data_IF_343739741433
#
_entry.id   IF_343739741433
#
_cell.length_a   1.000
_cell.length_b   1.000
_cell.length_c   1.000
_cell.angle_alpha   90.00
_cell.angle_beta   90.00
_cell.angle_gamma   90.00
#
_symmetry.space_group_name_H-M   'P 1'
#
loop_
_entity.id
_entity.type
_entity.pdbx_description
1 polymer ?
#
# COMPACT_ATOMS: atom_id res chain seq x y z
N UNK A 1 -19.56 18.69 -5.49
CA UNK A 1 -19.57 18.43 -3.53
C UNK A 1 -18.23 18.13 -3.78
N UNK A 2 -17.62 18.99 -2.62
CA UNK A 2 -16.10 18.25 -2.33
C UNK A 2 -16.14 17.19 -1.35
N UNK A 3 -15.76 15.84 -1.26
CA UNK A 3 -15.77 15.30 -0.15
C UNK A 3 -15.00 15.78 1.27
N UNK A 4 -16.30 15.48 2.15
CA UNK A 4 -16.05 16.54 3.39
C UNK A 4 -14.57 15.11 3.69
N UNK A 5 -14.23 15.69 4.20
CA UNK A 5 -13.10 14.61 5.72
C UNK A 5 -14.18 14.65 6.87
N UNK A 6 -14.11 13.21 7.02
CA UNK A 6 -14.98 13.21 8.47
C UNK A 6 -14.32 13.94 9.39
N UNK A 7 -14.94 14.51 9.98
CA UNK A 7 -14.22 15.45 11.28
C UNK A 7 -14.03 15.03 12.69
N UNK A 8 -13.26 13.60 11.96
CA UNK A 8 -12.76 12.95 13.61
C UNK A 8 -11.36 13.98 14.10
N UNK A 9 -11.73 13.71 15.42
CA UNK A 9 -10.02 14.29 16.49
C UNK A 9 -9.32 12.95 15.94
N UNK A 10 -8.10 14.08 16.14
CA UNK A 10 -6.71 13.01 16.28
C UNK A 10 -7.06 11.36 16.67
N UNK A 11 -7.27 11.76 18.16
CA UNK A 11 -7.62 10.48 18.97
C UNK A 11 -8.39 9.06 18.33
N UNK A 12 -9.47 9.74 17.90
CA UNK A 12 -10.45 9.36 17.26
C UNK A 12 -9.81 8.18 16.02
N UNK A 13 -8.88 8.91 15.34
CA UNK A 13 -8.11 8.56 14.09
C UNK A 13 -7.18 7.41 14.63
N UNK A 14 -6.60 8.00 15.79
CA UNK A 14 -6.09 6.28 16.71
C UNK A 14 -6.79 5.29 16.85
N UNK A 15 -7.42 5.40 17.41
CA UNK A 15 -8.83 4.23 17.45
C UNK A 15 -8.96 3.36 15.69
N UNK A 16 -9.25 4.52 15.08
CA UNK A 16 -9.31 3.90 13.82
C UNK A 16 -8.12 2.43 13.14
N UNK A 17 -7.23 3.23 13.25
CA UNK A 17 -6.08 2.88 13.03
C UNK A 17 -5.77 1.52 13.91
N UNK A 18 -5.66 1.53 15.30
CA UNK A 18 -5.50 0.55 16.38
C UNK A 18 -6.28 -0.75 16.10
N UNK A 19 -7.78 -0.53 15.50
CA UNK A 19 -8.58 -1.66 15.75
C UNK A 19 -8.27 -2.11 14.12
N UNK A 20 -7.78 -1.06 13.09
CA UNK A 20 -7.72 -2.11 11.31
C UNK A 20 -6.29 -3.06 11.74
N UNK A 21 -5.43 -2.68 12.84
CA UNK A 21 -3.81 -3.50 12.72
C UNK A 21 -4.16 -3.67 13.95
N UNK A 22 -5.25 -4.12 15.11
CA UNK A 22 -5.18 -4.22 16.17
C UNK A 22 -5.42 -6.20 16.14
N UNK A 23 -5.18 -6.68 17.41
CA UNK A 23 -5.13 -7.82 17.50
C UNK A 23 -5.86 -8.08 19.17
N UNK A 24 -6.23 -9.14 19.37
CA UNK A 24 -6.63 -9.82 20.35
C UNK A 24 -5.92 -10.90 20.74
N UNK A 25 -5.47 -11.39 21.90
CA UNK A 25 -4.22 -12.24 21.85
C UNK A 25 -5.52 -13.17 22.58
N UNK A 26 -5.61 -14.69 21.96
CA UNK A 26 -6.38 -15.76 22.21
C UNK A 26 -5.36 -16.84 22.95
N UNK A 27 -4.15 -17.18 22.77
CA UNK A 27 -3.42 -17.61 23.41
C UNK A 27 -1.66 -16.84 23.08
N UNK A 28 -0.48 -17.98 24.06
CA UNK A 28 1.01 -17.58 23.42
C UNK A 28 1.31 -17.27 21.87
N UNK A 29 0.67 -17.86 20.82
CA UNK A 29 0.88 -18.35 19.99
C UNK A 29 -0.56 -18.08 18.63
N UNK A 30 -1.45 -17.28 19.65
CA UNK A 30 -2.80 -17.16 18.60
C UNK A 30 -3.62 -15.97 18.60
N UNK A 31 -3.83 -15.26 17.63
CA UNK A 31 -4.30 -13.69 17.97
C UNK A 31 -5.69 -13.99 17.15
N UNK A 32 -6.39 -12.95 17.35
CA UNK A 32 -7.53 -12.63 16.50
C UNK A 32 -7.78 -11.31 16.00
N UNK A 33 -8.57 -10.87 14.91
CA UNK A 33 -8.72 -9.20 14.52
C UNK A 33 -9.25 -8.75 15.50
N UNK A 34 -9.06 -7.82 15.95
CA UNK A 34 -10.01 -6.81 16.25
C UNK A 34 -11.41 -6.58 16.09
N UNK A 35 -10.89 -6.10 14.81
CA UNK A 35 -11.99 -5.50 13.73
C UNK A 35 -12.83 -6.86 13.50
N UNK A 36 -13.88 -6.72 13.48
CA UNK A 36 -15.13 -7.71 13.36
C UNK A 36 -15.57 -8.03 11.91
N UNK A 37 -15.11 -6.62 11.24
CA UNK A 37 -15.71 -6.36 10.00
C UNK A 37 -14.21 -5.53 9.21
N UNK A 38 -13.22 -6.44 8.81
CA UNK A 38 -12.27 -5.47 8.24
C UNK A 38 -12.54 -5.20 6.41
N UNK A 39 -11.73 -3.59 6.71
CA UNK A 39 -12.28 -3.09 5.50
C UNK A 39 -12.09 -3.82 4.16
N UNK A 40 -12.94 -4.16 3.29
CA UNK A 40 -12.84 -4.21 1.57
C UNK A 40 -13.36 -2.88 1.16
N UNK A 41 -11.87 -2.77 0.37
CA UNK A 41 -12.08 -1.83 -0.59
C UNK A 41 -13.34 -1.95 -1.98
N UNK A 42 -14.07 -0.06 -1.87
CA UNK A 42 -14.90 -0.33 -3.07
C UNK A 42 -14.77 -1.33 -4.06
N UNK A 43 -14.93 -2.15 -4.50
CA UNK A 43 -14.84 -2.72 -6.00
C UNK A 43 -14.33 -3.95 -5.99
N UNK A 44 -13.36 -4.56 -4.51
CA UNK A 44 -12.87 -5.54 -4.32
C UNK A 44 -13.94 -6.65 -3.50
N UNK A 45 -13.61 -7.74 -3.65
CA UNK A 45 -14.00 -9.38 -3.06
C UNK A 45 -13.24 -9.43 -1.61
N UNK A 46 -12.28 -8.76 -1.44
CA UNK A 46 -11.21 -9.60 -0.23
C UNK A 46 -10.98 -8.39 0.47
N UNK A 47 -10.60 -8.70 1.96
CA UNK A 47 -10.41 -7.84 2.68
C UNK A 47 -9.02 -7.22 2.34
N UNK A 48 -8.55 -5.82 2.26
CA UNK A 48 -7.45 -5.02 2.02
C UNK A 48 -5.99 -5.76 2.42
N UNK A 49 -5.13 -6.02 1.53
CA UNK A 49 -3.94 -6.68 2.02
C UNK A 49 -3.08 -5.87 2.91
N UNK A 50 -2.93 -5.09 2.96
CA UNK A 50 -2.10 -4.06 4.15
C UNK A 50 -2.43 -4.37 5.60
N UNK A 51 -4.09 -4.95 5.58
CA UNK A 51 -4.87 -5.78 6.42
C UNK A 51 -3.73 -6.22 7.26
N UNK A 52 -3.55 -7.40 6.81
CA UNK A 52 -2.73 -8.91 6.86
C UNK A 52 -1.29 -8.35 7.06
N UNK A 53 -0.60 -7.44 6.28
CA UNK A 53 0.62 -7.01 6.69
C UNK A 53 0.61 -6.47 7.64
N UNK A 54 -0.16 -5.63 8.01
CA UNK A 54 -0.08 -4.96 9.52
C UNK A 54 -0.31 -5.99 10.86
N UNK A 55 -1.57 -7.21 10.68
CA UNK A 55 -1.61 -8.34 11.28
C UNK A 55 -0.46 -8.98 11.41
N UNK A 56 0.52 -9.55 10.42
CA UNK A 56 1.08 -10.53 10.74
C UNK A 56 2.57 -10.18 11.54
N UNK A 57 2.92 -8.36 11.19
CA UNK A 57 4.09 -7.72 11.69
C UNK A 57 3.53 -7.73 13.35
N UNK A 58 2.32 -7.50 13.59
CA UNK A 58 1.62 -7.48 14.97
C UNK A 58 1.95 -8.07 15.72
N UNK A 59 1.46 -9.73 15.33
CA UNK A 59 1.67 -11.01 15.65
C UNK A 59 2.81 -11.78 16.33
N UNK A 60 3.56 -11.21 15.24
CA UNK A 60 4.80 -12.27 15.19
C UNK A 60 6.10 -11.27 16.53
N UNK A 61 5.92 -9.54 16.38
CA UNK A 61 6.33 -9.33 17.01
C UNK A 61 5.64 -9.28 18.40
N UNK A 62 4.23 -9.83 18.75
CA UNK A 62 4.33 -9.93 20.17
C UNK A 62 4.30 -11.17 20.73
N UNK A 63 5.16 -11.96 19.83
CA UNK A 63 6.31 -13.53 20.43
C UNK A 63 7.31 -13.86 20.76
N UNK A 64 8.15 -12.29 20.22
CA UNK A 64 9.45 -12.31 20.58
C UNK A 64 9.86 -11.43 21.87
N UNK A 65 11.14 -12.04 22.37
CA UNK A 65 11.87 -11.06 23.45
C UNK A 65 11.38 -9.16 23.06
N UNK A 66 11.40 -8.41 23.88
CA UNK A 66 11.25 -7.16 23.91
C UNK A 66 12.81 -6.45 22.97
N UNK A 67 13.84 -7.63 23.00
CA UNK A 67 15.63 -6.97 22.52
C UNK A 67 15.42 -7.11 21.14
N UNK A 68 14.54 -7.57 20.38
CA UNK A 68 14.12 -7.61 19.11
C UNK A 68 13.55 -6.70 18.48
N UNK A 69 13.78 -6.30 16.84
CA UNK A 69 13.26 -5.46 16.28
C UNK A 69 13.33 -6.22 14.79
N UNK A 70 11.96 -5.88 14.59
CA UNK A 70 11.81 -6.28 13.37
C UNK A 70 12.88 -5.78 12.44
N UNK A 71 13.53 -6.95 11.09
CA UNK A 71 14.08 -6.01 10.40
C UNK A 71 13.55 -6.68 8.73
N UNK A 72 12.83 -7.49 8.70
CA UNK A 72 12.22 -7.84 7.79
C UNK A 72 11.05 -8.65 7.63
N UNK A 73 10.20 -8.75 6.69
CA UNK A 73 8.97 -9.83 6.79
C UNK A 73 9.01 -9.97 5.36
N UNK A 74 8.48 -11.27 4.75
CA UNK A 74 7.81 -11.92 3.64
C UNK A 74 6.63 -12.49 3.57
N UNK A 75 5.72 -11.96 2.66
CA UNK A 75 4.35 -12.39 2.25
C UNK A 75 4.15 -13.71 1.86
N UNK A 76 3.24 -14.19 1.14
CA UNK A 76 2.10 -14.58 0.19
C UNK A 76 0.54 -14.64 0.79
N UNK A 77 -0.16 -14.10 -0.03
CA UNK A 77 -1.81 -14.09 -0.61
C UNK A 77 -2.30 -15.08 -1.05
N UNK A 78 -2.65 -15.70 -0.12
CA UNK A 78 -3.45 -17.37 -1.47
C UNK A 78 -4.82 -17.05 -1.29
N UNK A 79 -5.34 -16.76 -0.52
CA UNK A 79 -6.82 -16.52 -0.56
C UNK A 79 -7.62 -15.49 -0.64
N UNK A 80 -8.72 -15.22 -0.86
CA UNK A 80 -9.77 -14.15 -0.22
C UNK A 80 -9.72 -14.32 1.08
N UNK A 81 -10.17 -13.64 1.56
CA UNK A 81 -10.85 -13.15 2.82
C UNK A 81 -12.25 -12.20 2.77
N UNK A 82 -13.49 -12.69 3.41
CA UNK A 82 -14.45 -11.81 3.47
C UNK A 82 -14.40 -10.72 4.87
N UNK A 83 -15.45 -9.79 4.68
CA UNK A 83 -15.03 -8.78 6.14
C UNK A 83 -15.71 -9.53 7.35
N UNK A 84 -15.15 -10.69 7.98
CA UNK A 84 -15.37 -10.88 9.32
C UNK A 84 -13.90 -11.53 9.88
N UNK A 85 -13.89 -12.15 11.40
CA UNK A 85 -12.79 -12.31 12.37
C UNK A 85 -11.81 -13.11 11.64
N UNK A 86 -10.32 -12.79 11.42
CA UNK A 86 -9.49 -13.57 10.94
C UNK A 86 -8.76 -13.95 12.10
N UNK A 87 -8.29 -15.23 12.17
CA UNK A 87 -7.80 -15.96 13.29
C UNK A 87 -5.81 -15.99 12.85
N UNK A 88 -5.08 -15.69 13.34
CA UNK A 88 -3.36 -15.48 12.98
C UNK A 88 -3.29 -16.96 14.16
N UNK A 89 -2.10 -17.59 13.49
CA UNK A 89 -1.47 -18.65 14.24
C UNK A 89 0.31 -17.89 14.22
N UNK A 90 0.68 -17.85 14.80
CA UNK A 90 2.21 -17.87 14.61
C UNK A 90 3.15 -19.03 15.18
N UNK A 91 4.16 -19.74 14.18
CA UNK A 91 4.97 -20.67 14.79
C UNK A 91 6.17 -20.16 15.13
N UNK A 92 6.87 -20.43 16.12
CA UNK A 92 8.52 -20.45 16.30
C UNK A 92 9.43 -20.95 15.13
N UNK A 93 9.92 -20.20 13.95
CA UNK A 93 10.46 -21.28 13.44
C UNK A 93 11.91 -21.11 13.91
N UNK A 94 12.43 -19.82 14.09
CA UNK A 94 14.56 -20.22 15.00
C UNK A 94 14.04 -18.59 16.13
N UNK A 95 14.89 -19.18 16.96
CA UNK A 95 14.94 -18.91 18.33
C UNK A 95 16.83 -18.54 18.23
N UNK A 96 17.05 -17.71 18.04
CA UNK A 96 18.70 -17.29 18.26
C UNK A 96 19.12 -16.60 19.13
N UNK A 97 20.51 -16.58 19.56
CA UNK A 97 20.89 -15.08 20.41
C UNK A 97 20.50 -13.86 19.67
N UNK A 98 21.22 -13.54 18.48
CA UNK A 98 20.90 -12.06 17.73
C UNK A 98 19.84 -12.56 16.74
N UNK A 99 19.40 -13.03 16.52
CA UNK A 99 17.97 -13.50 15.03
C UNK A 99 16.79 -14.14 15.55
N UNK A 100 15.74 -14.37 15.17
CA UNK A 100 14.70 -14.64 15.59
C UNK A 100 13.69 -14.93 14.85
N UNK A 101 12.66 -15.99 14.20
CA UNK A 101 12.22 -15.78 13.10
C UNK A 101 10.71 -16.68 13.38
N UNK A 102 10.09 -15.60 12.44
CA UNK A 102 8.28 -16.36 12.98
C UNK A 102 7.38 -16.34 11.85
N UNK A 103 6.81 -17.65 11.81
CA UNK A 103 6.18 -18.15 10.60
C UNK A 103 4.77 -17.67 11.24
N UNK A 104 4.08 -16.69 10.43
CA UNK A 104 2.17 -16.46 10.58
C UNK A 104 1.42 -17.08 9.37
N UNK A 105 0.78 -17.49 10.15
CA UNK A 105 -0.75 -18.18 8.99
C UNK A 105 -1.96 -17.47 9.60
N UNK A 106 -2.26 -16.64 8.62
CA UNK A 106 -3.97 -16.34 8.96
C UNK A 106 -5.05 -17.34 7.79
N UNK A 107 -6.19 -17.49 8.51
CA UNK A 107 -7.23 -18.55 8.31
C UNK A 107 -8.64 -17.78 8.72
N UNK A 108 -9.14 -17.85 7.92
CA UNK A 108 -10.67 -17.71 8.19
C UNK A 108 -11.50 -18.73 7.57
N UNK A 109 -12.50 -18.87 8.62
CA UNK A 109 -13.48 -20.56 8.41
C UNK A 109 -12.68 -21.42 7.86
N UNK A 110 -11.25 -21.59 9.11
CA UNK A 110 -10.28 -23.14 8.85
C UNK A 110 -9.45 -23.29 7.62
N UNK A 111 -9.74 -21.91 6.71
CA UNK A 111 -8.62 -22.02 5.18
C UNK A 111 -7.69 -21.43 5.75
N UNK A 112 -6.42 -21.36 4.87
CA UNK A 112 -5.57 -20.75 5.02
C UNK A 112 -5.29 -19.47 4.21
N UNK A 113 -5.78 -18.44 4.08
CA UNK A 113 -5.61 -17.12 3.33
C UNK A 113 -4.53 -16.36 2.79
N UNK A 114 -3.72 -16.30 4.26
CA UNK A 114 -2.23 -15.71 4.16
C UNK A 114 -1.21 -16.01 4.87
N UNK A 115 0.31 -15.86 4.26
CA UNK A 115 1.37 -16.62 5.02
C UNK A 115 1.96 -15.16 5.13
N UNK A 116 2.98 -15.40 6.16
CA UNK A 116 4.04 -14.53 6.02
C UNK A 116 5.57 -15.18 7.11
N UNK A 117 6.33 -15.00 6.75
CA UNK A 117 7.59 -15.59 7.42
C UNK A 117 8.44 -14.11 8.04
N UNK A 118 8.43 -13.83 9.49
CA UNK A 118 9.03 -12.39 9.86
C UNK A 118 9.94 -12.40 10.93
N UNK A 119 10.86 -11.38 10.38
CA UNK A 119 12.33 -11.96 11.43
C UNK A 119 13.37 -10.92 11.73
N UNK A 120 13.20 -11.59 12.87
CA UNK A 120 13.78 -10.13 13.77
C UNK A 120 15.06 -10.07 14.20
N UNK A 121 15.76 -9.05 14.25
CA UNK A 121 17.75 -8.65 15.01
C UNK A 121 17.54 -8.19 16.09
N UNK A 122 18.71 -8.17 17.35
CA UNK A 122 18.92 -7.52 18.28
C UNK A 122 19.65 -6.52 17.40
N UNK A 123 19.56 -5.04 18.28
CA UNK A 123 19.92 -3.91 17.34
C UNK A 123 21.77 -3.80 17.66
N UNK A 124 22.26 -3.74 16.45
CA UNK A 124 23.62 -3.27 16.07
C UNK A 124 24.03 -2.75 15.49
N UNK A 125 25.21 -2.05 16.52
CA UNK A 125 26.02 -0.76 15.62
C UNK A 125 26.39 -1.07 14.49
N UNK A 126 26.30 -0.43 13.50
CA UNK A 126 26.40 -0.42 12.03
C UNK A 126 28.04 0.06 11.57
N UNK A 127 29.50 -0.36 11.63
CA UNK A 127 30.21 -0.31 10.85
C UNK A 127 30.63 0.33 9.89
N UNK A 128 29.28 0.36 9.09
CA UNK A 128 29.53 0.42 7.82
C UNK A 128 27.85 0.95 7.32
N UNK A 129 27.54 2.07 6.95
CA UNK A 129 25.74 2.53 6.52
C UNK A 129 25.95 2.96 4.72
N UNK A 130 25.30 2.05 3.95
CA UNK A 130 25.32 2.40 2.41
C UNK A 130 23.59 2.24 2.88
N UNK A 131 22.86 3.12 1.93
CA UNK A 131 21.52 2.97 0.67
C UNK A 131 21.62 3.85 -0.07
N UNK A 132 20.51 3.22 -1.15
CA UNK A 132 20.34 4.41 -2.45
C UNK A 132 20.33 5.84 -1.41
N UNK A 133 20.58 7.24 -2.15
CA UNK A 133 19.63 7.93 -2.09
C UNK A 133 18.64 8.32 -2.33
N UNK A 134 17.55 9.32 -1.37
CA UNK A 134 16.60 9.71 -1.86
C UNK A 134 16.72 10.37 -3.76
N UNK A 135 15.86 10.78 -3.96
CA UNK A 135 15.60 11.01 -5.22
C UNK A 135 15.75 13.19 -4.81
N UNK A 136 16.84 13.53 -5.68
CA UNK A 136 17.19 14.46 -5.51
C UNK A 136 15.75 15.72 -4.87
N UNK A 137 15.57 15.77 -3.79
CA UNK A 137 14.40 17.10 -3.25
C UNK A 137 14.93 18.05 -4.02
N UNK A 138 14.39 18.55 -5.38
CA UNK A 138 14.62 19.48 -5.78
C UNK A 138 13.88 21.27 -5.23
N UNK A 139 14.26 22.10 -4.90
CA UNK A 139 13.80 23.28 -4.41
C UNK A 139 12.60 23.58 -5.06
N UNK A 140 11.25 23.88 -4.58
CA UNK A 140 10.17 24.02 -5.80
C UNK A 140 10.29 25.78 -6.39
N UNK A 141 10.57 25.68 -7.62
CA UNK A 141 11.04 26.90 -8.49
C UNK A 141 12.31 26.44 -9.49
N UNK A 142 13.38 25.74 -8.94
CA UNK A 142 14.78 25.68 -10.01
C UNK A 142 14.04 24.79 -11.16
N UNK A 143 14.09 26.28 -12.18
CA UNK A 143 13.71 25.84 -14.08
C UNK A 143 14.74 25.12 -14.66
N UNK A 144 15.46 24.26 -14.23
CA UNK A 144 16.17 23.76 -14.77
C UNK A 144 16.09 21.79 -15.08
N UNK A 145 14.69 21.61 -15.97
CA UNK A 145 14.29 20.34 -16.41
C UNK A 145 15.51 20.83 -17.38
N UNK A 146 16.56 19.82 -17.35
CA UNK A 146 17.55 19.92 -18.65
C UNK A 146 17.26 18.52 -19.52
N UNK A 147 16.37 19.61 -20.54
CA UNK A 147 16.07 18.86 -21.71
C UNK A 147 16.98 18.20 -22.49
N UNK A 148 17.53 16.71 -21.96
CA UNK A 148 18.32 16.25 -22.47
C UNK A 148 17.75 15.09 -23.68
N UNK A 149 17.63 15.62 -24.65
CA UNK A 149 17.09 15.37 -25.98
C UNK A 149 18.22 14.64 -26.46
N UNK A 150 19.26 14.33 -25.90
CA UNK A 150 20.46 12.92 -26.61
C UNK A 150 20.14 11.83 -26.92
N UNK A 151 18.92 11.36 -26.23
CA UNK A 151 18.77 9.93 -26.39
C UNK A 151 19.48 8.83 -25.38
N UNK A 152 20.13 9.04 -24.64
CA UNK A 152 20.82 8.61 -23.52
C UNK A 152 19.63 8.74 -22.15
N UNK A 153 18.71 7.74 -21.95
CA UNK A 153 17.84 7.88 -20.70
C UNK A 153 18.32 8.60 -19.94
N UNK A 154 17.75 9.88 -19.68
CA UNK A 154 17.81 10.76 -18.48
C UNK A 154 16.97 10.02 -17.57
N UNK A 155 17.50 10.07 -16.04
CA UNK A 155 17.06 9.61 -15.26
C UNK A 155 16.52 10.90 -14.85
N UNK A 156 15.59 11.25 -15.04
CA UNK A 156 14.48 12.41 -14.76
C UNK A 156 14.56 12.26 -13.47
N UNK A 157 15.48 13.35 -13.00
CA UNK A 157 15.57 13.65 -11.48
C UNK A 157 13.85 14.59 -10.87
N UNK A 158 12.96 13.85 -10.71
CA UNK A 158 11.81 14.43 -10.95
C UNK A 158 11.97 15.23 -9.27
N UNK A 159 11.70 16.43 -9.20
CA UNK A 159 11.75 17.64 -8.02
C UNK A 159 10.51 17.05 -6.94
N UNK A 160 10.81 16.32 -6.20
CA UNK A 160 10.22 15.69 -4.75
C UNK A 160 9.57 17.17 -4.16
N UNK A 161 8.32 17.29 -3.98
CA UNK A 161 7.62 18.42 -3.60
C UNK A 161 7.43 18.32 -2.20
N UNK A 162 7.79 18.93 -1.48
CA UNK A 162 7.80 18.77 -0.33
C UNK A 162 6.45 18.84 0.48
N UNK A 163 5.60 17.99 1.46
CA UNK A 163 4.33 17.05 1.69
C UNK A 163 3.23 18.91 1.67
N UNK A 164 3.94 19.92 1.91
CA UNK A 164 2.93 21.16 2.03
C UNK A 164 1.89 21.64 0.70
N UNK A 165 3.27 21.36 -0.28
CA UNK A 165 2.73 22.00 -1.58
C UNK A 165 2.07 20.26 -2.40
N UNK A 166 2.35 19.53 -1.94
CA UNK A 166 1.51 18.07 -2.45
C UNK A 166 0.00 18.24 -2.55
N UNK A 167 -0.43 17.60 -3.55
CA UNK A 167 -1.90 17.52 -3.42
C UNK A 167 -2.27 16.29 -3.02
N UNK A 168 -3.15 16.46 -2.27
CA UNK A 168 -4.31 15.19 -1.60
C UNK A 168 -3.49 13.90 -2.91
N UNK A 169 -3.88 13.18 -2.05
CA UNK A 169 -3.30 11.42 -3.33
C UNK A 169 -4.54 11.34 -4.19
N UNK A 170 -5.69 12.13 -3.86
CA UNK A 170 -7.20 11.58 -4.29
C UNK A 170 -7.53 12.53 -5.34
N UNK A 171 -6.47 13.62 -4.93
CA UNK A 171 -7.20 15.04 -6.07
C UNK A 171 -7.56 14.67 -7.32
N UNK A 172 -6.32 13.74 -7.55
CA UNK A 172 -6.64 13.18 -9.30
C UNK A 172 -7.20 12.20 -9.72
N UNK A 173 -8.17 11.48 -8.80
CA UNK A 173 -9.59 10.65 -8.95
C UNK A 173 -10.79 11.98 -8.73
N UNK A 174 -10.57 12.73 -7.80
CA UNK A 174 -11.56 13.98 -8.02
C UNK A 174 -11.89 14.67 -9.35
N UNK A 175 -10.46 15.49 -9.60
CA UNK A 175 -10.24 16.06 -11.10
C UNK A 175 -10.76 15.15 -11.92
N UNK A 176 -10.47 13.67 -12.53
CA UNK A 176 -11.18 13.09 -13.63
C UNK A 176 -12.87 12.67 -13.31
N UNK A 177 -13.13 12.27 -11.98
CA UNK A 177 -14.40 12.51 -11.94
C UNK A 177 -15.27 13.77 -12.42
N UNK A 178 -14.85 14.94 -12.15
CA UNK A 178 -15.55 16.28 -12.52
C UNK A 178 -15.31 16.59 -14.00
N UNK A 179 -14.20 15.78 -14.36
CA UNK A 179 -14.37 16.31 -15.88
C UNK A 179 -15.21 14.99 -16.80
N UNK A 180 -15.58 13.82 -16.76
CA UNK A 180 -16.13 12.67 -17.02
C UNK A 180 -17.67 12.52 -16.54
N UNK A 181 -18.65 13.70 -17.29
CA UNK A 181 -19.81 13.83 -17.12
C UNK A 181 -20.90 12.50 -17.42
N UNK A 182 -19.71 11.83 -18.54
CA UNK A 182 -20.40 11.09 -19.30
C UNK A 182 -20.63 9.69 -18.79
N UNK A 183 -20.38 9.03 -17.36
CA UNK A 183 -20.20 8.11 -16.69
C UNK A 183 -20.52 7.99 -15.41
N UNK A 184 -22.00 7.82 -15.76
CA UNK A 184 -22.90 7.38 -14.49
C UNK A 184 -22.68 6.43 -13.15
N UNK A 185 -22.74 4.83 -14.28
CA UNK A 185 -22.07 4.36 -13.44
C UNK A 185 -21.01 3.95 -12.32
N UNK A 186 -19.72 4.41 -13.11
CA UNK A 186 -18.12 4.59 -12.87
C UNK A 186 -18.02 5.95 -12.03
N UNK A 187 -18.54 6.98 -12.25
CA UNK A 187 -18.73 8.10 -11.25
C UNK A 187 -19.22 7.54 -10.17
N UNK A 188 -20.58 7.05 -9.81
CA UNK A 188 -20.96 6.42 -8.52
C UNK A 188 -20.06 5.96 -7.78
N UNK A 189 -19.31 4.68 -8.71
CA UNK A 189 -17.87 3.84 -8.00
C UNK A 189 -16.87 4.95 -7.53
N UNK A 190 -16.72 5.43 -8.79
CA UNK A 190 -15.19 6.60 -8.27
C UNK A 190 -15.21 7.18 -6.51
N UNK A 191 -16.57 7.87 -6.55
CA UNK A 191 -17.01 8.83 -5.99
C UNK A 191 -17.03 8.15 -4.18
N UNK A 192 -17.72 7.19 -4.48
CA UNK A 192 -17.36 6.09 -3.11
C UNK A 192 -15.94 5.52 -2.83
N UNK A 193 -15.12 5.52 -3.98
CA UNK A 193 -13.64 5.27 -3.68
C UNK A 193 -13.03 6.29 -2.95
N UNK A 194 -13.18 7.56 -3.29
CA UNK A 194 -13.00 9.60 -3.04
C UNK A 194 -13.33 9.45 -1.45
N UNK A 195 -14.77 8.97 -1.14
CA UNK A 195 -15.29 8.98 0.76
C UNK A 195 -14.57 7.85 1.37
N UNK A 196 -13.91 6.46 0.67
CA UNK A 196 -13.32 5.82 1.26
C UNK A 196 -11.52 6.00 1.62
N UNK A 197 -11.37 6.55 0.53
CA UNK A 197 -9.77 6.92 0.64
C UNK A 197 -9.71 8.51 1.75
N UNK A 198 -10.60 9.19 1.87
CA UNK A 198 -10.81 10.53 2.47
C UNK A 198 -10.85 9.56 3.89
N UNK A 199 -11.83 8.56 4.22
CA UNK A 199 -11.99 7.72 5.42
C UNK A 199 -10.63 6.82 5.74
N UNK A 200 -9.40 6.77 5.53
CA UNK A 200 -8.18 5.98 5.78
C UNK A 200 -8.11 6.78 6.59
N UNK A 201 -6.96 6.12 8.06
CA UNK A 201 -6.79 6.60 9.24
C UNK A 201 -4.79 7.40 8.95
N UNK A 202 -4.96 7.51 7.14
CA UNK A 202 -3.74 8.12 7.05
C UNK A 202 -3.91 9.12 5.95
N UNK A 203 -3.15 10.06 6.17
CA UNK A 203 -3.25 10.88 5.08
C UNK A 203 -2.16 10.96 4.04
N UNK A 204 -2.39 10.65 2.66
CA UNK A 204 -1.26 10.91 1.99
C UNK A 204 -1.15 11.77 0.86
N UNK A 205 -0.19 12.65 0.44
CA UNK A 205 0.06 13.40 -0.80
C UNK A 205 1.02 12.92 -1.86
N UNK A 206 0.47 13.73 -2.93
CA UNK A 206 1.81 13.24 -4.53
C UNK A 206 3.19 14.09 -3.92
N UNK A 207 4.02 13.72 -3.77
CA UNK A 207 5.42 13.80 -4.33
C UNK A 207 5.84 14.69 -5.19
N UNK A 208 5.03 14.92 -6.39
CA UNK A 208 5.69 14.99 -7.84
C UNK A 208 4.57 15.99 -8.15
N UNK A 209 4.58 17.09 -9.01
CA UNK A 209 3.92 17.68 -9.69
C UNK A 209 2.66 17.06 -10.25
N UNK A 210 1.66 17.64 -10.78
CA UNK A 210 0.62 17.22 -11.14
C UNK A 210 1.03 16.75 -12.69
N UNK A 211 1.51 15.70 -13.28
CA UNK A 211 1.75 15.89 -14.97
C UNK A 211 0.98 15.22 -15.58
N UNK A 212 -0.38 15.07 -15.25
CA UNK A 212 -1.55 14.92 -15.99
C UNK A 212 -1.58 15.44 -17.23
N UNK A 213 -1.90 14.96 -18.51
CA UNK A 213 -2.27 15.78 -19.65
C UNK A 213 -3.81 16.06 -19.79
N UNK A 214 -3.75 17.37 -20.32
CA UNK A 214 -5.52 17.89 -20.18
C UNK A 214 -6.79 16.87 -20.32
N UNK A 215 -6.28 15.62 -20.40
CA UNK A 215 -7.80 14.41 -20.35
C UNK A 215 -7.86 13.81 -19.27
N UNK A 216 -6.35 14.31 -18.03
CA UNK A 216 -6.11 13.60 -16.62
C UNK A 216 -5.70 12.66 -16.49
N UNK A 217 -4.94 11.98 -17.43
CA UNK A 217 -4.15 10.79 -18.18
C UNK A 217 -2.88 11.43 -17.52
N UNK A 218 -2.08 10.64 -16.37
CA UNK A 218 -0.46 10.90 -16.08
C UNK A 218 0.43 10.37 -17.70
N UNK A 219 1.33 11.50 -17.66
CA UNK A 219 2.10 11.04 -18.73
C UNK A 219 3.03 10.04 -18.75
N UNK A 220 3.32 8.95 -19.81
CA UNK A 220 3.89 8.02 -19.81
C UNK A 220 5.25 7.92 -19.32
N UNK A 221 5.64 6.90 -18.29
CA UNK A 221 6.72 7.23 -17.75
C UNK A 221 7.22 8.28 -16.57
N UNK A 222 6.31 9.07 -16.25
CA UNK A 222 6.52 9.84 -15.25
C UNK A 222 6.79 8.87 -13.59
N UNK A 223 7.76 9.15 -13.31
CA UNK A 223 7.80 8.63 -11.85
C UNK A 223 6.89 9.40 -10.90
N UNK A 224 6.45 8.44 -10.13
CA UNK A 224 5.42 8.83 -8.79
C UNK A 224 6.09 8.85 -7.63
N UNK A 225 5.60 9.48 -6.40
CA UNK A 225 6.04 9.42 -5.00
C UNK A 225 5.02 9.68 -4.49
N UNK A 226 4.85 9.55 -3.14
CA UNK A 226 4.11 9.56 -2.23
C UNK A 226 4.54 9.93 -0.92
N UNK A 227 4.12 11.09 -0.07
CA UNK A 227 4.17 11.41 1.22
C UNK A 227 2.94 10.64 2.26
N UNK A 228 3.29 9.95 3.21
CA UNK A 228 2.30 9.19 4.14
C UNK A 228 2.77 9.71 6.05
N UNK A 229 1.74 9.91 6.22
CA UNK A 229 1.89 9.71 7.27
C UNK A 229 0.17 9.58 8.11
N UNK A 230 0.19 9.11 9.60
CA UNK A 230 -0.92 9.04 10.13
C UNK A 230 -1.60 9.88 10.67
N UNK A 231 -3.34 10.57 10.58
CA UNK A 231 -3.86 11.13 11.33
C UNK A 231 -4.08 11.67 12.00
N UNK A 232 -4.09 10.57 13.17
CA UNK A 232 -3.58 10.62 14.79
C UNK A 232 -2.45 10.27 15.13
N UNK A 233 -2.17 10.82 16.52
CA UNK A 233 -0.83 10.82 17.12
C UNK A 233 -0.16 9.91 17.37
N UNK A 234 -0.30 8.16 16.91
CA UNK A 234 -0.39 6.87 17.03
C UNK A 234 1.33 6.45 17.97
N UNK A 235 0.83 7.49 19.28
CA UNK A 235 1.75 7.07 20.17
C UNK A 235 2.09 5.75 20.54
N UNK A 236 2.93 4.62 19.45
CA UNK A 236 2.89 3.43 19.86
C UNK A 236 4.37 2.56 19.88
N UNK A 237 4.87 1.74 20.42
CA UNK A 237 5.82 1.11 20.50
C UNK A 237 6.20 0.56 18.98
N UNK A 238 7.58 0.52 18.45
CA UNK A 238 8.16 0.79 17.08
C UNK A 238 7.74 -0.28 16.42
N UNK A 239 7.00 -1.67 16.95
CA UNK A 239 6.93 -2.45 15.94
C UNK A 239 5.31 -2.49 15.50
N UNK A 240 4.52 -1.16 16.53
CA UNK A 240 3.45 -1.15 15.94
C UNK A 240 3.56 0.17 14.76
N UNK A 241 4.62 1.00 15.18
CA UNK A 241 5.25 2.04 14.20
C UNK A 241 5.14 1.08 12.15
N UNK A 242 5.57 -0.18 12.47
CA UNK A 242 6.25 -1.11 11.25
C UNK A 242 5.01 -1.51 11.25
N UNK A 243 4.13 -1.92 11.25
CA UNK A 243 2.57 -2.27 11.34
C UNK A 243 1.55 -1.71 10.52
N UNK A 244 1.73 -0.59 10.70
CA UNK A 244 1.21 0.79 10.47
C UNK A 244 1.91 1.22 9.07
N UNK A 245 2.61 1.31 8.92
CA UNK A 245 3.54 1.21 7.89
C UNK A 245 3.32 0.57 6.64
N UNK A 246 3.03 -1.15 6.77
CA UNK A 246 3.09 -2.13 6.03
C UNK A 246 1.33 -2.09 6.05
N UNK A 247 0.34 -1.85 6.71
CA UNK A 247 -0.71 -1.36 6.30
C UNK A 247 -0.96 -0.53 5.51
N UNK A 248 -0.56 1.05 5.97
CA UNK A 248 -0.32 1.46 4.23
C UNK A 248 -0.06 1.90 3.30
N UNK A 249 1.21 1.37 2.97
CA UNK A 249 1.88 0.93 1.53
C UNK A 249 1.14 0.26 0.44
N UNK A 250 0.43 -0.67 1.00
CA UNK A 250 -0.41 -1.95 -0.43
C UNK A 250 -1.45 -1.34 -0.64
N UNK A 251 -1.66 0.15 -0.39
CA UNK A 251 -2.87 0.80 -0.98
C UNK A 251 -2.41 1.36 -2.23
N UNK A 252 -1.27 1.91 -2.45
CA UNK A 252 -0.82 2.25 -3.87
C UNK A 252 0.68 1.78 -4.59
N UNK A 253 0.98 0.85 -3.91
CA UNK A 253 2.52 0.11 -4.48
C UNK A 253 2.33 -0.08 -5.70
N UNK A 254 1.25 -1.65 -5.64
CA UNK A 254 0.70 -1.71 -7.04
C UNK A 254 0.58 -0.91 -7.91
N UNK A 255 -0.49 -0.60 -7.44
CA UNK A 255 -1.41 0.82 -8.45
C UNK A 255 -1.07 1.80 -9.31
N UNK A 256 0.77 1.80 -8.86
CA UNK A 256 1.60 2.79 -9.79
C UNK A 256 1.64 2.26 -10.55
N UNK A 257 2.05 0.71 -11.26
CA UNK A 257 1.88 0.42 -12.48
C UNK A 257 0.88 0.51 -13.56
N UNK A 258 -0.24 1.51 -12.80
CA UNK A 258 -1.24 1.70 -14.05
C UNK A 258 -0.26 2.97 -14.93
N UNK A 259 0.28 3.71 -14.18
CA UNK A 259 1.41 5.05 -15.22
C UNK A 259 1.71 4.50 -15.92
N UNK A 260 2.26 3.44 -16.15
CA UNK A 260 3.13 2.42 -17.39
C UNK A 260 2.14 2.23 -18.60
N UNK A 261 0.89 2.38 -18.77
CA UNK A 261 -0.24 1.94 -19.41
C UNK A 261 -0.02 3.19 -20.51
N UNK A 262 -0.09 3.13 -22.01
CA UNK A 262 -0.44 3.96 -22.91
C UNK A 262 -1.97 4.66 -22.33
N UNK A 263 -1.73 5.96 -22.98
CA UNK A 263 -2.80 6.87 -22.50
C UNK A 263 -3.60 6.46 -23.25
N UNK A 264 -2.59 6.82 -24.83
CA UNK A 264 -3.11 6.82 -26.00
C UNK A 264 -4.42 5.56 -26.87
N UNK A 265 -3.79 4.45 -25.73
CA UNK A 265 -4.77 3.06 -26.36
C UNK A 265 -5.91 2.94 -25.12
N UNK A 266 -7.06 1.97 -25.51
CA UNK A 266 -8.08 1.91 -24.81
C UNK A 266 -7.50 1.09 -23.85
N UNK A 267 -6.35 0.42 -23.12
CA UNK A 267 -6.29 -0.18 -22.33
C UNK A 267 -6.68 0.65 -20.76
N UNK A 268 -6.65 -0.96 -20.47
CA UNK A 268 -7.18 -0.60 -18.69
C UNK A 268 -7.16 -1.84 -17.55
N UNK A 269 -6.77 -1.46 -16.35
CA UNK A 269 -6.62 -3.00 -15.79
C UNK A 269 -7.86 -3.37 -15.75
N UNK A 270 -7.90 -4.29 -15.83
CA UNK A 270 -9.31 -5.42 -15.47
C UNK A 270 -9.34 -6.52 -14.36
N UNK A 271 -7.53 -6.35 -13.52
CA UNK A 271 -7.35 -7.15 -12.44
C UNK A 271 -6.06 -6.73 -11.67
N UNK A 272 -6.04 -6.13 -10.88
CA UNK A 272 -5.29 -5.89 -9.96
C UNK A 272 -5.45 -6.93 -8.77
N UNK A 273 -4.49 -7.90 -7.98
CA UNK A 273 -4.41 -8.38 -6.64
C UNK A 273 -3.07 -8.94 -6.11
N UNK A 274 -2.82 -8.62 -4.81
CA UNK A 274 -1.66 -9.02 -4.49
C UNK A 274 -1.20 -10.60 -4.52
N UNK A 275 -0.10 -10.79 -5.18
CA UNK A 275 0.52 -12.08 -4.86
C UNK A 275 1.17 -12.46 -3.84
N UNK A 276 2.20 -11.69 -3.79
CA UNK A 276 3.19 -10.87 -2.64
C UNK A 276 3.54 -9.42 -1.94
N UNK A 277 3.84 -9.53 -0.96
CA UNK A 277 4.53 -8.75 -0.10
C UNK A 277 5.99 -9.03 0.90
N UNK A 278 6.97 -8.05 -0.05
CA UNK A 278 8.02 -8.40 1.24
C UNK A 278 8.36 -6.74 1.66
N UNK A 279 9.06 -7.10 2.91
CA UNK A 279 9.55 -5.52 3.68
C UNK A 279 10.94 -5.43 3.97
N UNK A 280 11.59 -4.85 4.33
CA UNK A 280 13.18 -4.68 4.88
C UNK A 280 12.94 -3.32 5.46
N UNK A 281 13.50 -3.07 6.71
CA UNK A 281 13.39 -2.27 8.21
C UNK A 281 14.80 -1.56 8.02
N UNK A 282 15.47 -0.63 7.69
CA UNK A 282 16.63 0.13 8.11
C UNK A 282 16.67 1.06 9.40
N UNK A 283 15.33 1.48 9.50
CA UNK A 283 15.59 2.89 10.78
C UNK A 283 14.75 3.02 10.90
N UNK A 284 14.70 3.76 12.33
CA UNK A 284 13.37 3.82 13.29
C UNK A 284 12.95 5.47 12.25
N UNK A 285 11.24 5.42 12.58
CA UNK A 285 10.68 6.39 11.85
C UNK A 285 9.43 6.92 12.77
N UNK A 286 8.84 7.99 12.87
CA UNK A 286 7.27 7.85 13.61
C UNK A 286 6.35 8.29 12.37
N UNK A 287 5.00 7.19 12.44
CA UNK A 287 4.65 7.14 11.48
C UNK A 287 3.28 8.55 11.26
N UNK A 288 3.68 9.60 12.72
CA UNK A 288 2.72 10.88 12.64
C UNK A 288 4.34 12.13 11.40
N UNK A 289 5.39 11.49 11.00
CA UNK A 289 6.07 12.18 10.59
C UNK A 289 5.99 11.72 9.38
N UNK A 290 5.86 12.94 8.22
CA UNK A 290 5.89 12.46 6.92
C UNK A 290 7.42 11.25 6.37
N UNK A 291 6.38 10.18 6.04
CA UNK A 291 7.42 9.36 5.12
C UNK A 291 7.53 9.68 4.03
N UNK A 292 8.25 9.83 2.93
CA UNK A 292 8.42 9.54 1.61
C UNK A 292 8.09 8.10 1.01
N UNK A 293 7.59 7.86 -0.12
CA UNK A 293 7.50 6.48 -0.48
C UNK A 293 7.87 6.56 -2.04
N UNK A 294 8.93 6.20 -2.48
CA UNK A 294 9.35 6.09 -3.89
C UNK A 294 9.31 4.50 -4.76
N UNK A 295 8.58 4.78 -5.45
CA UNK A 295 7.90 3.53 -5.94
C UNK A 295 8.99 3.74 -7.51
N UNK A 296 9.21 2.26 -7.53
CA UNK A 296 9.44 2.01 -8.85
C UNK A 296 9.48 1.00 -9.53
N UNK A 297 8.51 0.89 -10.77
CA UNK A 297 7.94 -0.14 -11.88
C UNK A 297 8.96 -1.03 -12.46
N UNK A 298 9.29 -2.10 -11.95
CA UNK A 298 10.19 -3.05 -11.99
C UNK A 298 10.17 -3.79 -13.63
N UNK A 299 8.92 -4.78 -13.47
CA UNK A 299 8.36 -5.43 -14.78
C UNK A 299 6.62 -5.44 -14.72
N UNK A 300 6.35 -6.22 -15.68
CA UNK A 300 4.96 -5.99 -16.14
C UNK A 300 5.15 -7.28 -17.49
N UNK A 301 4.78 -8.64 -16.94
CA UNK A 301 4.42 -9.48 -17.87
C UNK A 301 3.77 -10.76 -17.96
N UNK A 302 3.50 -11.47 -18.44
CA UNK A 302 2.22 -12.98 -18.21
C UNK A 302 1.37 -12.52 -17.58
N UNK A 303 0.74 -11.40 -17.18
CA UNK A 303 -0.53 -11.00 -15.82
C UNK A 303 0.07 -10.84 -14.59
N UNK A 304 1.12 -10.04 -14.61
CA UNK A 304 1.90 -9.92 -13.54
C UNK A 304 2.76 -8.96 -13.68
N UNK A 305 2.94 -7.66 -12.41
CA UNK A 305 3.21 -6.97 -12.47
C UNK A 305 4.21 -7.08 -11.09
N UNK A 306 5.64 -6.32 -10.96
CA UNK A 306 6.72 -6.50 -9.90
C UNK A 306 7.17 -4.74 -9.52
N UNK A 307 6.60 -4.39 -8.29
CA UNK A 307 7.08 -3.09 -8.00
C UNK A 307 7.92 -2.97 -6.82
N UNK A 308 9.26 -2.59 -6.67
CA UNK A 308 9.71 -2.08 -5.90
C UNK A 308 9.50 -0.32 -5.02
N UNK A 309 9.44 -0.60 -3.64
CA UNK A 309 9.53 1.02 -3.32
C UNK A 309 10.58 0.96 -2.34
N UNK A 310 10.75 2.74 -1.66
CA UNK A 310 11.94 2.97 -1.23
C UNK A 310 11.49 3.89 -0.45
N UNK A 311 11.25 3.81 0.94
CA UNK A 311 10.67 4.78 2.04
C UNK A 311 11.70 5.59 2.97
N UNK A 312 11.63 7.33 2.49
CA UNK A 312 12.57 7.99 3.45
C UNK A 312 11.63 8.63 4.58
N UNK A 313 12.40 8.91 5.67
CA UNK A 313 12.05 10.05 6.14
C UNK A 313 12.31 11.66 5.83
N UNK A 314 11.60 12.86 6.26
CA UNK A 314 11.88 13.93 5.55
C UNK A 314 13.38 14.17 5.68
N UNK A 315 14.22 13.91 6.39
CA UNK A 315 15.46 13.49 6.27
C UNK A 315 16.27 13.49 5.51
N UNK A 316 15.62 12.61 4.59
CA UNK A 316 16.77 11.56 3.84
C UNK A 316 16.64 10.30 4.08
N UNK A 317 16.88 10.05 5.60
CA UNK A 317 16.75 8.50 5.54
C UNK A 317 16.19 7.22 5.48
N UNK A 318 16.75 6.56 4.21
CA UNK A 318 16.34 5.47 4.14
C UNK A 318 15.89 4.66 5.37
N UNK A 319 14.58 4.11 5.32
CA UNK A 319 13.70 3.22 6.53
C UNK A 319 13.27 2.30 6.20
N UNK A 320 13.36 2.21 5.00
CA UNK A 320 12.32 0.75 4.44
C UNK A 320 12.63 0.59 3.04
N UNK A 321 12.88 -0.83 2.29
CA UNK A 321 12.35 -0.94 1.04
C UNK A 321 11.53 -2.08 0.71
N UNK A 322 10.39 -1.90 -0.11
CA UNK A 322 9.75 -2.96 -0.04
C UNK A 322 9.56 -3.78 -1.55
N UNK A 323 8.93 -4.94 -1.96
CA UNK A 323 8.79 -5.36 -2.89
C UNK A 323 7.71 -6.11 -3.13
N UNK A 324 6.74 -6.05 -3.89
CA UNK A 324 5.28 -6.07 -4.01
C UNK A 324 5.28 -6.87 -5.50
N UNK A 325 4.63 -8.25 -5.98
CA UNK A 325 3.91 -8.78 -6.55
C UNK A 325 2.69 -8.65 -6.53
N UNK A 326 1.86 -8.13 -7.88
CA UNK A 326 0.76 -8.90 -7.91
C UNK A 326 0.38 -9.59 -9.42
N UNK A 327 -1.09 -9.92 -9.33
CA UNK A 327 -1.96 -9.88 -10.81
C UNK A 327 -2.01 -8.74 -11.33
N UNK A 328 -1.40 -8.22 -12.33
CA UNK A 328 -2.10 -6.50 -13.60
C UNK A 328 -2.34 -7.56 -14.63
N UNK A 329 -3.71 -7.49 -15.06
CA UNK A 329 -4.41 -7.82 -16.29
C UNK A 329 -4.98 -6.52 -16.94
N UNK A 330 -4.90 -6.52 -17.69
CA UNK A 330 -5.75 -4.88 -18.78
C UNK A 330 -6.23 -5.74 -19.82
N UNK A 331 -7.02 -5.02 -20.18
CA UNK A 331 -8.44 -5.10 -20.81
C UNK A 331 -8.19 -3.75 -22.20
N UNK A 332 -8.77 -4.20 -23.26
CA UNK A 332 -8.81 -3.63 -24.42
C UNK A 332 -10.09 -2.65 -24.05
N UNK A 333 -10.70 -1.37 -24.04
CA UNK A 333 -11.74 -0.85 -23.75
C UNK A 333 -12.10 -0.73 -25.62
N UNK A 334 -13.08 -1.46 -25.74
CA UNK A 334 -13.70 -1.25 -27.30
C UNK A 334 -14.81 0.27 -27.21
N UNK A 335 -14.50 0.91 -28.15
CA UNK A 335 -15.19 2.51 -28.22
C UNK A 335 -16.79 1.83 -28.40
N UNK A 336 -17.39 2.21 -27.50
CA UNK A 336 -18.68 2.06 -27.16
C UNK A 336 -19.69 1.16 -27.26
N UNK A 337 -18.87 -0.31 -26.44
CA UNK A 337 -19.63 -1.40 -26.18
C UNK A 337 -19.29 -1.00 -24.41
N UNK A 338 -18.77 -0.82 -23.65
CA UNK A 338 -18.23 -0.91 -22.35
C UNK A 338 -18.91 -0.08 -21.70
N UNK A 339 -19.68 0.91 -21.64
CA UNK A 339 -20.20 2.27 -21.20
C UNK A 339 -20.85 1.32 -19.88
N UNK A 340 -22.05 0.20 -20.59
CA UNK A 340 -22.78 -0.65 -19.73
C UNK A 340 -22.60 -1.77 -19.29
N UNK A 341 -21.40 -2.07 -19.40
CA UNK A 341 -20.89 -3.56 -18.41
C UNK A 341 -20.45 -3.19 -17.07
N UNK A 342 -21.28 -3.14 -15.81
CA UNK A 342 -21.28 -3.57 -14.83
C UNK A 342 -20.39 -4.86 -14.53
N UNK A 343 -19.14 -5.02 -13.59
CA UNK A 343 -18.84 -6.07 -13.24
C UNK A 343 -20.08 -7.04 -13.47
N UNK A 344 -20.05 -8.49 -13.42
CA UNK A 344 -21.09 -9.32 -13.68
C UNK A 344 -21.03 -9.15 -11.73
N UNK A 345 -22.17 -9.00 -11.33
CA UNK A 345 -22.43 -9.68 -9.95
C UNK A 345 -22.00 -11.06 -9.51
N UNK A 346 -21.15 -11.37 -8.60
CA UNK A 346 -20.78 -12.81 -8.67
C UNK A 346 -22.08 -13.53 -7.82
N UNK A 347 -22.27 -14.92 -8.78
CA UNK A 347 -23.32 -15.73 -8.63
C UNK A 347 -22.99 -16.22 -7.76
N UNK A 348 -24.07 -16.42 -6.92
CA UNK A 348 -23.35 -17.33 -5.47
C UNK A 348 -23.25 -18.91 -6.04
N UNK A 349 -21.72 -19.63 -5.45
CA UNK A 349 -21.57 -20.75 -5.95
C UNK A 349 -22.31 -21.65 -5.38
N UNK A 350 -23.11 -22.39 -5.84
CA UNK A 350 -23.33 -23.81 -6.32
C UNK A 350 -22.32 -24.64 -5.62
N UNK A 351 -22.69 -25.49 -3.90
CA UNK A 351 -21.56 -26.15 -3.69
C UNK A 351 -21.84 -27.62 -4.65
N UNK A 352 -20.91 -27.94 -5.81
CA UNK A 352 -20.70 -29.23 -6.20
C UNK A 352 -20.58 -29.86 -5.11
N UNK A 353 -20.91 -30.53 -4.18
CA UNK A 353 -20.89 -31.65 -3.70
C UNK A 353 -20.35 -32.88 -4.47
N UNK A 354 -18.83 -33.24 -4.44
CA UNK A 354 -18.36 -34.61 -4.83
C UNK A 354 -17.99 -35.15 -3.75
N UNK A 355 -18.15 -36.12 -3.73
CA UNK A 355 -17.30 -37.37 -2.79
C UNK A 355 -16.16 -37.86 -2.95
#
# INVERSE_FOLDING_TARGET
MSAREPSLSPGEWDTVLNERIGLQRVSDWQFRSLDAHPWLPVGNHSVYGGTFLGWAVEAASRTVDPKFGIHSFHSKFLDRAVSEHVDLFVTNLREGRSYATRGVEARQHGRLVFTASVSFQVQEKSSFVYYAKEPDVMPYGAKEYADSRDGTSPMIVQAVLPPELGEPGFSRYEKAVRQHDKLHVRRKTMLRALDEFVALPFEYRSAVPDMTDETGHLQRGVKTAFWFRSKGPFEQPLYRQYAALAYMIDIVQLVTMVSELDPHTNQRPSMLASLDHTMWYYGSFNIRDWVLMVPENQAAASGRALVLARFYRGDGTLVAVSMQEGVFRTRDSKPGRDADRALPAAEPSEAKSRM
#
